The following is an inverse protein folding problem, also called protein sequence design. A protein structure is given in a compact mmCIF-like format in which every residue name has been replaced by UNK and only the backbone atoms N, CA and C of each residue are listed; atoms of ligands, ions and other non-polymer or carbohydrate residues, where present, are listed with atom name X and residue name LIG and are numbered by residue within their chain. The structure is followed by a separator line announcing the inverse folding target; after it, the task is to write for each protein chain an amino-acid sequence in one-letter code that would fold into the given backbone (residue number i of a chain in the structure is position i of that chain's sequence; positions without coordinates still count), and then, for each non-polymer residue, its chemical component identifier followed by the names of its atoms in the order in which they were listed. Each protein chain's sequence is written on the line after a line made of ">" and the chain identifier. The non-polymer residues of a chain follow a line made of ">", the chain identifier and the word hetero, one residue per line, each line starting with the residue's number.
data_IF_943921349056
#
_entry.id   IF_943921349056
#
_cell.length_a   1.000
_cell.length_b   1.000
_cell.length_c   1.000
_cell.angle_alpha   90.00
_cell.angle_beta   90.00
_cell.angle_gamma   90.00
#
_symmetry.space_group_name_H-M   'P 1'
#
loop_
_entity.id
_entity.type
_entity.pdbx_description
1 polymer ?
#
# COMPACT_ATOMS: atom_id res chain seq x y z
N UNK A 1 -43.08 90.52 33.66
CA UNK A 1 -42.82 91.72 32.33
C UNK A 1 -42.32 91.40 31.21
N UNK A 2 -42.36 91.33 29.86
CA UNK A 2 -42.07 91.06 28.83
C UNK A 2 -41.20 89.84 28.32
N UNK A 3 -41.80 89.23 27.80
CA UNK A 3 -41.57 87.93 26.59
C UNK A 3 -40.39 88.87 25.23
N UNK A 4 -39.50 87.78 25.12
CA UNK A 4 -39.25 87.82 23.68
C UNK A 4 -38.99 86.33 23.54
N UNK A 5 -39.91 85.80 22.45
CA UNK A 5 -39.41 84.96 21.52
C UNK A 5 -37.86 85.04 20.63
N UNK A 6 -37.53 83.94 20.32
CA UNK A 6 -36.80 83.68 19.48
C UNK A 6 -36.66 82.52 18.44
N UNK A 7 -36.89 82.41 17.27
CA UNK A 7 -37.00 81.28 16.48
C UNK A 7 -35.96 80.24 16.27
N UNK A 8 -36.45 79.05 16.77
CA UNK A 8 -35.39 78.29 16.44
C UNK A 8 -35.18 77.59 14.69
N UNK A 9 -34.10 78.04 14.34
CA UNK A 9 -34.16 77.31 12.33
C UNK A 9 -33.45 75.59 13.08
N UNK A 10 -35.02 74.68 12.42
CA UNK A 10 -34.16 73.12 12.29
C UNK A 10 -33.37 72.83 10.85
N UNK A 11 -32.08 72.93 11.62
CA UNK A 11 -30.93 72.21 10.54
C UNK A 11 -31.39 70.37 10.61
N UNK A 12 -31.41 69.77 9.09
CA UNK A 12 -31.61 68.29 9.09
C UNK A 12 -30.60 67.90 8.25
N UNK A 13 -30.38 66.89 9.47
CA UNK A 13 -28.81 66.09 9.54
C UNK A 13 -29.57 65.15 8.67
N UNK A 14 -28.62 65.13 7.62
CA UNK A 14 -29.07 63.52 6.25
C UNK A 14 -28.27 62.68 6.40
N UNK A 15 -28.48 61.67 7.63
CA UNK A 15 -28.29 60.47 7.61
C UNK A 15 -28.02 59.54 6.27
N UNK A 16 -26.91 59.56 5.84
CA UNK A 16 -26.02 58.70 4.85
C UNK A 16 -26.51 57.33 5.18
N UNK A 17 -26.92 56.31 4.84
CA UNK A 17 -26.86 55.13 5.16
C UNK A 17 -25.36 54.70 4.10
N UNK A 18 -24.95 54.12 4.75
CA UNK A 18 -23.50 53.09 4.09
C UNK A 18 -24.02 52.02 3.91
N UNK A 19 -24.42 51.35 2.69
CA UNK A 19 -25.03 49.81 2.66
C UNK A 19 -23.21 48.93 2.81
N UNK A 20 -22.87 48.20 3.85
CA UNK A 20 -21.51 47.53 3.37
C UNK A 20 -21.84 46.19 3.13
N UNK A 21 -21.69 45.72 1.81
CA UNK A 21 -22.23 44.82 1.33
C UNK A 21 -21.03 43.41 1.71
N UNK A 22 -21.09 43.17 2.92
CA UNK A 22 -20.65 42.19 3.00
C UNK A 22 -20.66 40.67 2.09
N UNK A 23 -19.36 40.53 1.31
CA UNK A 23 -19.43 39.38 0.28
C UNK A 23 -18.77 38.39 1.22
N UNK A 24 -20.04 37.62 2.01
CA UNK A 24 -19.36 36.09 2.19
C UNK A 24 -19.10 35.35 1.03
N UNK A 25 -17.51 35.26 1.27
CA UNK A 25 -16.67 34.28 0.35
C UNK A 25 -16.82 32.92 1.27
N UNK A 26 -18.71 32.15 0.92
CA UNK A 26 -18.67 30.82 1.06
C UNK A 26 -17.13 29.61 0.80
N UNK A 27 -15.59 30.32 0.81
CA UNK A 27 -15.45 28.56 0.79
C UNK A 27 -15.91 27.48 1.31
N UNK A 28 -16.50 26.59 -0.10
CA UNK A 28 -17.38 25.72 0.17
C UNK A 28 -16.57 24.45 0.89
N UNK A 29 -16.54 24.70 2.35
CA UNK A 29 -15.99 23.21 3.11
C UNK A 29 -16.33 21.95 2.85
N UNK A 30 -15.21 21.44 1.57
CA UNK A 30 -15.34 19.74 0.94
C UNK A 30 -15.49 19.32 2.78
N UNK A 31 -16.90 18.55 3.25
CA UNK A 31 -16.70 17.59 3.94
C UNK A 31 -15.38 16.35 4.49
N UNK A 32 -14.96 16.31 5.24
CA UNK A 32 -13.65 14.98 5.32
C UNK A 32 -14.21 14.00 4.92
N UNK A 33 -14.65 13.43 5.05
CA UNK A 33 -15.31 12.04 4.30
C UNK A 33 -15.58 12.62 2.38
N UNK A 34 -16.09 13.36 1.84
CA UNK A 34 -16.37 13.59 0.58
C UNK A 34 -14.88 13.31 0.15
N UNK A 35 -13.45 13.94 0.63
CA UNK A 35 -12.27 14.22 0.41
C UNK A 35 -11.28 13.18 0.32
N UNK A 36 -11.67 12.21 1.24
CA UNK A 36 -11.64 11.10 1.66
C UNK A 36 -12.00 9.96 0.73
N UNK A 37 -13.21 9.78 0.23
CA UNK A 37 -13.26 9.33 -0.61
C UNK A 37 -13.02 9.18 -2.20
N UNK A 38 -12.66 10.76 -2.36
CA UNK A 38 -11.99 10.80 -3.59
C UNK A 38 -10.76 10.57 -3.60
N UNK A 39 -9.79 10.26 -2.60
CA UNK A 39 -8.94 9.83 -2.40
C UNK A 39 -8.48 8.16 -2.89
N UNK A 40 -9.17 8.12 -1.79
CA UNK A 40 -9.33 6.54 -1.63
C UNK A 40 -10.36 5.46 -1.84
N UNK A 41 -10.72 4.49 -2.56
CA UNK A 41 -11.78 3.81 -3.30
C UNK A 41 -11.60 2.35 -2.21
N UNK A 42 -12.69 2.03 -1.39
CA UNK A 42 -12.44 0.55 -0.48
C UNK A 42 -12.77 -0.28 -1.47
N UNK A 43 -11.82 -1.58 -0.83
CA UNK A 43 -12.01 -2.94 -1.68
C UNK A 43 -12.72 -3.83 -0.60
N UNK A 44 -13.49 -4.93 -0.88
CA UNK A 44 -13.55 -6.27 -0.08
C UNK A 44 -12.51 -6.30 1.17
N UNK A 45 -12.15 -6.72 2.34
CA UNK A 45 -11.66 -6.96 3.59
C UNK A 45 -10.25 -8.11 3.07
N UNK A 46 -9.36 -8.09 3.32
CA UNK A 46 -8.62 -9.07 3.89
C UNK A 46 -7.84 -10.19 2.33
N UNK A 47 -7.88 -8.84 1.41
CA UNK A 47 -7.09 -9.09 0.13
C UNK A 47 -6.07 -9.61 0.34
N UNK A 48 -4.80 -9.07 0.79
CA UNK A 48 -3.48 -8.88 0.85
C UNK A 48 -3.15 -9.66 2.68
N UNK A 49 -3.40 -11.03 2.33
CA UNK A 49 -3.56 -11.51 3.78
C UNK A 49 -2.04 -11.76 4.18
N UNK A 50 -1.59 -12.36 5.65
CA UNK A 50 -0.43 -13.11 5.81
C UNK A 50 0.00 -13.71 5.16
N UNK A 51 1.10 -14.08 5.56
CA UNK A 51 1.93 -15.23 4.76
C UNK A 51 1.02 -16.86 5.05
N UNK A 52 0.72 -17.63 4.00
CA UNK A 52 -0.04 -18.89 3.97
C UNK A 52 1.00 -20.26 3.59
N UNK A 53 2.06 -20.49 4.64
CA UNK A 53 3.28 -21.09 4.52
C UNK A 53 2.61 -22.48 4.50
N UNK A 54 2.97 -23.06 2.98
CA UNK A 54 2.73 -24.55 3.22
C UNK A 54 3.90 -25.54 3.81
N UNK A 55 5.12 -25.63 3.65
CA UNK A 55 6.32 -26.08 4.28
C UNK A 55 7.55 -25.13 4.51
N UNK A 56 8.11 -25.64 5.60
CA UNK A 56 9.29 -24.83 5.94
C UNK A 56 10.76 -25.86 5.59
N UNK A 57 11.27 -25.35 4.26
CA UNK A 57 12.30 -25.95 3.61
C UNK A 57 13.53 -25.97 4.00
N UNK A 58 14.31 -25.03 5.08
CA UNK A 58 15.18 -24.66 5.88
C UNK A 58 15.20 -23.83 6.78
N UNK A 59 16.06 -23.35 8.00
CA UNK A 59 15.91 -22.60 8.58
C UNK A 59 15.70 -21.03 8.21
N UNK A 60 15.68 -21.19 6.95
CA UNK A 60 16.01 -19.29 5.99
C UNK A 60 14.66 -19.56 4.70
N UNK A 61 14.06 -20.98 4.39
CA UNK A 61 13.56 -20.78 3.16
C UNK A 61 12.31 -21.81 3.21
N UNK A 62 11.50 -21.04 2.69
CA UNK A 62 9.96 -21.51 3.07
C UNK A 62 9.34 -21.54 1.78
N UNK A 63 8.06 -22.61 1.68
CA UNK A 63 7.13 -22.70 0.67
C UNK A 63 5.80 -21.97 1.02
N UNK A 64 5.22 -21.13 0.35
CA UNK A 64 4.01 -20.33 0.83
C UNK A 64 2.87 -20.55 -0.73
N UNK A 65 1.96 -20.64 -0.08
CA UNK A 65 0.53 -20.57 -1.17
C UNK A 65 0.25 -19.19 -2.03
N UNK A 66 0.98 -18.19 -0.81
CA UNK A 66 0.94 -16.78 -1.87
C UNK A 66 1.56 -16.11 -1.80
N UNK A 67 3.26 -16.07 -0.95
CA UNK A 67 3.88 -14.93 -1.04
C UNK A 67 5.40 -15.82 -1.28
N UNK A 68 5.78 -14.69 -2.52
CA UNK A 68 7.34 -15.05 -2.80
C UNK A 68 7.91 -14.11 -2.62
N UNK A 69 9.43 -13.81 -2.16
CA UNK A 69 10.10 -12.71 -2.37
C UNK A 69 10.95 -12.78 -0.78
N UNK A 70 11.13 -12.14 0.19
CA UNK A 70 11.54 -11.79 1.23
C UNK A 70 11.26 -11.42 2.33
N UNK A 71 11.21 -12.01 3.62
CA UNK A 71 11.02 -11.29 5.20
C UNK A 71 12.72 -11.26 5.90
N UNK A 72 12.87 -10.17 6.49
CA UNK A 72 13.43 -10.14 8.09
C UNK A 72 12.33 -9.94 8.98
N UNK A 73 13.08 -11.38 10.20
CA UNK A 73 12.31 -11.48 11.23
C UNK A 73 13.25 -10.90 12.79
N UNK A 74 12.04 -10.21 13.45
CA UNK A 74 12.42 -9.96 14.67
C UNK A 74 12.08 -9.96 15.70
N UNK A 75 12.31 -10.04 16.75
CA UNK A 75 11.36 -9.38 18.53
C UNK A 75 10.42 -8.98 18.07
N UNK A 76 9.10 -9.24 19.15
CA UNK A 76 8.30 -8.56 18.75
C UNK A 76 8.47 -6.76 19.55
N UNK A 77 8.00 -5.84 18.41
CA UNK A 77 8.45 -4.14 18.95
C UNK A 77 10.01 -3.99 18.00
N UNK A 78 10.55 -4.88 17.65
CA UNK A 78 11.40 -3.98 17.17
C UNK A 78 11.60 -3.67 15.06
N UNK A 79 10.80 -3.85 14.52
CA UNK A 79 10.92 -3.82 13.79
C UNK A 79 10.11 -2.49 13.35
N UNK A 80 10.44 -1.36 13.32
CA UNK A 80 10.22 0.28 12.62
C UNK A 80 9.85 0.63 11.64
N UNK A 81 10.74 0.01 10.66
CA UNK A 81 10.80 0.63 9.32
C UNK A 81 10.92 -0.64 8.15
N UNK A 82 10.01 -0.29 7.07
CA UNK A 82 10.57 -1.26 6.19
C UNK A 82 9.86 -0.54 4.60
N UNK A 83 10.99 -0.71 3.40
CA UNK A 83 11.14 0.34 2.68
C UNK A 83 11.83 -0.23 1.10
N UNK A 84 11.14 -0.01 -0.03
CA UNK A 84 11.34 -0.74 -1.26
C UNK A 84 10.81 0.09 -2.52
N UNK A 85 12.18 -0.11 -3.12
CA UNK A 85 11.55 0.39 -4.89
C UNK A 85 11.35 -0.87 -5.70
N UNK A 86 9.96 -1.03 -6.42
CA UNK A 86 10.31 -1.67 -7.84
C UNK A 86 9.98 -0.79 -8.96
N UNK A 87 10.11 -1.74 -10.25
CA UNK A 87 9.16 -2.00 -11.68
C UNK A 87 8.55 -2.09 -11.54
N UNK A 88 7.28 -2.05 -11.87
CA UNK A 88 5.84 -2.18 -12.07
C UNK A 88 5.90 -3.30 -12.96
N UNK A 89 5.38 -4.35 -13.29
CA UNK A 89 5.47 -5.59 -13.95
C UNK A 89 5.16 -5.28 -15.19
N UNK A 90 4.42 -5.53 -16.47
CA UNK A 90 3.66 -5.95 -17.38
C UNK A 90 3.32 -6.94 -17.30
N UNK A 91 1.92 -7.08 -17.43
CA UNK A 91 1.24 -8.50 -17.19
C UNK A 91 0.49 -9.18 -18.49
N UNK A 92 0.97 -10.61 -18.37
CA UNK A 92 0.68 -11.05 -19.93
C UNK A 92 -0.58 -11.00 -19.36
N UNK A 93 -1.94 -10.84 -20.32
CA UNK A 93 -3.05 -11.37 -19.75
C UNK A 93 -3.71 -12.57 -21.02
N UNK A 94 -4.65 -13.98 -20.60
CA UNK A 94 -4.56 -15.03 -21.64
C UNK A 94 -5.35 -14.41 -22.49
N UNK A 95 -5.60 -14.51 -23.80
CA UNK A 95 -6.13 -14.98 -24.69
C UNK A 95 -7.08 -15.82 -25.01
N UNK A 96 -8.18 -15.91 -25.24
CA UNK A 96 -8.96 -17.35 -25.51
C UNK A 96 -10.16 -17.25 -25.73
N UNK A 97 -10.73 -18.25 -26.08
CA UNK A 97 -12.20 -18.31 -25.48
C UNK A 97 -13.01 -19.04 -25.00
N UNK A 98 -12.35 -19.12 -23.70
CA UNK A 98 -13.16 -19.82 -22.64
C UNK A 98 -13.22 -18.32 -21.59
N UNK A 99 -14.37 -18.45 -20.87
CA UNK A 99 -14.76 -17.78 -19.71
C UNK A 99 -13.10 -16.80 -19.08
N UNK A 100 -12.45 -15.64 -19.31
CA UNK A 100 -11.54 -15.06 -18.47
C UNK A 100 -11.44 -15.53 -16.81
N UNK A 101 -10.96 -16.45 -16.88
CA UNK A 101 -10.33 -16.21 -15.49
C UNK A 101 -9.40 -15.14 -15.07
N UNK A 102 -10.11 -14.26 -13.98
CA UNK A 102 -9.11 -13.16 -13.59
C UNK A 102 -7.85 -14.10 -13.05
N UNK A 103 -6.71 -12.64 -13.09
CA UNK A 103 -5.78 -13.30 -12.52
C UNK A 103 -5.20 -12.45 -11.78
N UNK A 104 -4.66 -12.43 -10.27
CA UNK A 104 -4.12 -10.89 -9.57
C UNK A 104 -2.56 -11.13 -9.32
N UNK A 105 -1.92 -10.00 -9.18
CA UNK A 105 -0.29 -9.85 -9.10
C UNK A 105 -0.22 -8.80 -8.35
N UNK A 106 0.45 -8.73 -6.94
CA UNK A 106 0.39 -7.57 -6.18
C UNK A 106 1.77 -7.55 -5.65
N UNK A 107 2.73 -6.34 -5.90
CA UNK A 107 3.80 -6.04 -5.26
C UNK A 107 4.16 -4.97 -3.99
N UNK A 108 4.41 -5.35 -2.79
CA UNK A 108 4.41 -4.33 -1.85
C UNK A 108 5.64 -4.98 -1.11
N UNK A 109 5.62 -3.38 0.33
CA UNK A 109 6.54 -3.71 0.86
C UNK A 109 5.50 -3.37 2.40
N UNK A 110 6.14 -4.47 3.29
CA UNK A 110 5.23 -4.48 4.73
C UNK A 110 6.30 -4.43 6.17
N UNK A 111 4.89 -4.25 7.34
CA UNK A 111 5.79 -4.96 8.47
C UNK A 111 4.44 -5.68 8.74
N UNK A 112 4.92 -6.79 9.61
CA UNK A 112 4.03 -8.03 10.15
C UNK A 112 3.48 -8.94 9.19
N UNK A 113 2.97 -9.82 9.42
CA UNK A 113 2.10 -11.24 8.42
C UNK A 113 2.89 -12.39 8.37
N UNK A 114 4.67 -11.69 8.47
CA UNK A 114 5.21 -13.50 8.11
C UNK A 114 5.02 -14.58 9.72
N UNK A 115 5.37 -13.73 10.70
CA UNK A 115 4.61 -14.81 12.21
C UNK A 115 3.25 -14.31 13.02
N UNK A 116 2.65 -13.65 12.59
CA UNK A 116 1.61 -13.08 13.08
C UNK A 116 0.19 -12.70 12.16
N UNK A 117 -0.89 -12.21 12.85
CA UNK A 117 -1.71 -11.75 11.78
C UNK A 117 -2.63 -10.45 11.16
N UNK A 118 -1.35 -9.66 11.72
CA UNK A 118 -1.55 -8.19 11.15
C UNK A 118 -0.60 -7.93 10.11
N UNK A 119 -0.81 -7.01 9.11
CA UNK A 119 0.09 -6.62 7.98
C UNK A 119 -0.29 -5.10 7.88
N UNK A 120 0.31 -4.06 7.65
CA UNK A 120 0.71 -3.10 7.60
C UNK A 120 1.58 -2.99 6.35
N UNK A 121 0.94 -2.63 5.07
CA UNK A 121 1.34 -2.86 3.75
C UNK A 121 0.49 -1.75 2.58
N UNK A 122 1.77 -1.30 1.63
CA UNK A 122 1.02 -0.50 0.56
C UNK A 122 2.33 -1.07 -0.66
N UNK A 123 1.49 -1.23 -1.85
CA UNK A 123 1.71 -1.50 -2.89
C UNK A 123 1.20 -1.10 -4.33
N UNK A 124 1.51 -1.83 -5.31
CA UNK A 124 1.16 -1.88 -6.61
C UNK A 124 0.13 -3.29 -6.90
N UNK A 125 -0.67 -3.10 -7.44
CA UNK A 125 -1.49 -4.72 -8.47
C UNK A 125 -0.93 -4.40 -9.89
N UNK A 126 -0.37 -5.70 -10.65
CA UNK A 126 -0.66 -6.09 -12.13
C UNK A 126 -1.29 -7.06 -12.06
N UNK A 127 -2.64 -6.86 -12.35
CA UNK A 127 -3.97 -7.78 -12.96
C UNK A 127 -4.29 -8.04 -14.20
N UNK A 128 -5.16 -9.25 -14.41
CA UNK A 128 -5.55 -9.20 -15.88
C UNK A 128 -6.99 -9.89 -15.28
N UNK A 129 -7.99 -8.65 -15.82
CA UNK A 129 -9.27 -8.61 -15.57
C UNK A 129 -10.29 -9.32 -16.69
N UNK A 130 -10.57 -9.90 -17.04
CA UNK A 130 -11.51 -10.07 -17.74
C UNK A 130 -10.39 -10.22 -19.10
N UNK A 131 -9.52 -10.56 -19.12
CA UNK A 131 -8.13 -10.85 -20.37
C UNK A 131 -7.37 -9.51 -20.80
N UNK A 132 -7.81 -8.19 -19.73
CA UNK A 132 -6.96 -7.13 -19.92
C UNK A 132 -5.80 -6.90 -18.65
N UNK A 133 -5.13 -6.21 -18.94
CA UNK A 133 -4.17 -5.54 -17.63
C UNK A 133 -5.17 -4.51 -16.94
N UNK A 134 -4.81 -4.40 -15.62
CA UNK A 134 -5.54 -3.16 -14.61
C UNK A 134 -4.24 -3.50 -13.62
N UNK A 135 -3.99 -1.72 -13.71
CA UNK A 135 -2.58 -1.38 -12.62
C UNK A 135 -3.19 -0.63 -11.72
N UNK A 136 -3.32 -0.66 -10.47
CA UNK A 136 -3.27 0.17 -9.83
C UNK A 136 -2.64 0.26 -8.54
N UNK A 137 -2.76 1.17 -7.53
CA UNK A 137 -1.74 1.42 -6.20
C UNK A 137 -2.58 1.39 -4.96
N UNK A 138 -2.53 0.68 -3.94
CA UNK A 138 -3.08 0.57 -2.85
C UNK A 138 -2.41 0.71 -1.38
N UNK A 139 -3.33 0.59 -0.19
CA UNK A 139 -2.69 0.21 0.32
C UNK A 139 -4.16 -0.91 1.78
N UNK A 140 -3.43 -1.31 2.61
CA UNK A 140 -4.08 -2.37 3.60
C UNK A 140 -3.45 -2.51 4.84
N UNK A 141 -4.36 -2.07 5.97
CA UNK A 141 -4.05 -2.53 6.85
C UNK A 141 -4.28 -3.73 7.87
N UNK A 142 -4.22 -4.90 7.50
CA UNK A 142 -4.92 -5.86 7.20
C UNK A 142 -5.25 -5.91 9.28
N UNK A 143 -6.72 -6.66 9.46
CA UNK A 143 -7.42 -7.25 8.53
C UNK A 143 -8.77 -6.20 8.07
N UNK A 144 -8.06 -4.92 8.15
CA UNK A 144 -9.47 -3.92 7.67
C UNK A 144 -9.05 -3.92 5.80
N UNK A 145 -10.25 -3.87 5.33
CA UNK A 145 -10.33 -2.90 3.85
C UNK A 145 -8.87 -2.62 3.33
N UNK A 146 -8.57 -3.07 2.02
CA UNK A 146 -7.74 -2.94 0.92
C UNK A 146 -8.53 -1.56 0.51
N UNK A 147 -7.43 -0.37 0.27
CA UNK A 147 -8.17 0.64 -0.41
C UNK A 147 -7.23 0.96 -1.86
N UNK A 148 -8.23 1.41 -2.64
CA UNK A 148 -7.27 1.91 -3.71
C UNK A 148 -7.04 2.75 -4.12
N UNK A 149 -5.48 3.56 -3.95
CA UNK A 149 -5.16 5.43 -4.23
C UNK A 149 -5.54 6.13 -5.34
N UNK A 150 -6.78 6.52 -5.50
CA UNK A 150 -6.90 7.56 -6.81
C UNK A 150 -5.73 8.29 -7.30
N UNK A 151 -5.33 9.02 -6.49
CA UNK A 151 -3.82 9.98 -6.81
C UNK A 151 -2.95 9.54 -7.26
N UNK A 152 -2.62 7.84 -7.41
CA UNK A 152 -1.35 7.50 -7.81
C UNK A 152 -1.85 6.62 -9.25
N UNK A 153 -1.38 7.11 -10.60
CA UNK A 153 -2.15 6.27 -11.56
C UNK A 153 -0.69 5.57 -11.88
N UNK A 154 -0.95 4.04 -12.15
CA UNK A 154 -0.12 3.12 -12.39
C UNK A 154 0.27 2.63 -13.58
N UNK A 155 1.34 2.85 -14.23
CA UNK A 155 1.40 2.15 -15.63
C UNK A 155 2.55 0.83 -15.74
N UNK A 156 2.67 0.24 -16.48
CA UNK A 156 4.01 -0.77 -16.71
C UNK A 156 4.93 -0.26 -16.88
N UNK A 157 6.41 -0.63 -16.46
CA UNK A 157 7.58 -0.10 -16.03
C UNK A 157 7.77 1.52 -15.66
N UNK A 158 6.51 2.05 -14.70
CA UNK A 158 6.10 2.48 -13.55
C UNK A 158 7.54 2.15 -12.44
N UNK A 159 8.54 3.52 -11.94
CA UNK A 159 9.42 3.10 -10.68
C UNK A 159 8.50 3.46 -9.34
N UNK A 160 8.26 2.72 -8.61
CA UNK A 160 7.47 2.86 -7.32
C UNK A 160 8.76 3.27 -6.43
N UNK A 161 8.26 3.83 -5.03
CA UNK A 161 8.92 4.25 -4.35
C UNK A 161 8.11 4.01 -2.83
N UNK A 162 8.14 3.25 -2.11
CA UNK A 162 7.34 3.00 -0.97
C UNK A 162 7.57 2.55 0.52
N UNK A 163 7.42 2.71 1.46
CA UNK A 163 7.51 2.74 2.85
C UNK A 163 6.65 2.65 3.87
N UNK A 164 6.92 1.66 5.06
CA UNK A 164 5.95 1.26 5.99
C UNK A 164 6.84 1.62 7.69
N UNK A 165 6.53 2.46 8.22
CA UNK A 165 6.89 3.38 9.12
C UNK A 165 6.22 2.62 10.70
N UNK A 166 6.85 2.10 11.36
CA UNK A 166 5.92 2.28 13.02
C UNK A 166 6.36 3.60 13.60
N UNK A 167 4.99 4.18 14.21
CA UNK A 167 5.43 5.50 14.81
C UNK A 167 5.56 5.24 16.73
N UNK A 168 4.95 3.77 16.99
CA UNK A 168 5.33 3.53 17.88
C UNK A 168 3.33 3.60 18.91
N UNK A 169 3.23 2.99 19.76
CA UNK A 169 1.63 2.96 20.52
C UNK A 169 0.91 2.11 19.10
N UNK A 170 1.17 1.31 18.47
CA UNK A 170 0.30 1.06 17.47
C UNK A 170 -0.24 1.45 16.06
N UNK A 171 0.72 2.77 16.20
CA UNK A 171 0.34 3.81 14.96
C UNK A 171 1.50 3.32 14.06
N UNK A 172 0.82 3.33 12.81
CA UNK A 172 1.99 2.95 11.34
C UNK A 172 1.31 3.78 10.47
N UNK A 173 2.52 4.60 9.50
CA UNK A 173 2.35 5.18 8.64
C UNK A 173 2.63 4.44 7.11
N UNK A 174 1.78 4.52 6.43
CA UNK A 174 2.41 4.49 4.76
C UNK A 174 2.42 5.72 3.64
N UNK A 175 3.69 5.02 2.62
CA UNK A 175 3.79 5.99 1.62
C UNK A 175 4.10 5.95 0.13
N UNK A 176 3.71 5.68 -0.59
CA UNK A 176 3.99 5.55 -1.78
C UNK A 176 4.41 6.61 -2.98
N UNK A 177 5.68 6.52 -3.47
CA UNK A 177 5.10 7.75 -4.71
C UNK A 177 5.69 6.88 -6.39
N UNK A 178 5.38 7.13 -7.42
CA UNK A 178 5.26 6.89 -8.46
C UNK A 178 6.23 7.50 -9.03
N UNK A 179 8.03 6.80 -8.97
CA UNK A 179 8.91 8.05 -8.78
C UNK A 179 8.96 8.70 -10.54
N UNK A 180 8.10 7.52 -11.61
CA UNK A 180 8.09 8.01 -13.12
C UNK A 180 7.46 9.04 -13.73
N UNK A 181 6.08 9.28 -12.37
CA UNK A 181 5.07 10.36 -12.50
C UNK A 181 4.99 11.40 -11.87
N UNK A 182 5.82 11.17 -10.87
CA UNK A 182 6.29 12.26 -9.64
C UNK A 182 4.50 12.67 -8.97
N UNK A 183 4.07 11.36 -8.85
CA UNK A 183 2.75 11.17 -8.17
C UNK A 183 3.02 10.87 -6.81
N UNK A 184 2.25 10.82 -5.38
CA UNK A 184 2.14 10.79 -4.80
C UNK A 184 1.25 10.09 -3.59
N UNK A 185 0.92 9.51 -3.05
CA UNK A 185 -0.15 8.81 -1.91
C UNK A 185 -0.39 10.45 -1.06
N UNK A 186 0.88 11.01 -0.64
CA UNK A 186 0.91 11.41 0.45
C UNK A 186 1.30 10.52 1.50
N UNK A 187 0.96 10.85 2.83
CA UNK A 187 1.08 10.37 4.04
C UNK A 187 0.01 9.41 4.29
N UNK A 188 -0.43 8.30 4.71
CA UNK A 188 -1.83 7.18 5.12
C UNK A 188 -1.44 7.23 6.36
N UNK A 189 -1.76 7.46 7.38
CA UNK A 189 -1.58 6.54 9.21
C UNK A 189 -3.23 6.32 9.89
N UNK A 190 -2.84 5.41 10.62
CA UNK A 190 -3.54 4.87 11.19
C UNK A 190 -3.27 3.75 12.55
N UNK A 191 -4.07 3.46 13.30
CA UNK A 191 -3.66 2.11 14.59
C UNK A 191 -4.27 0.91 14.52
N UNK A 192 -3.34 0.18 14.52
CA UNK A 192 -3.69 -1.22 14.08
C UNK A 192 -3.25 -1.64 15.86
N UNK A 193 -4.32 -2.18 16.07
CA UNK A 193 -4.47 -2.61 17.47
C UNK A 193 -3.51 -4.51 17.53
N UNK A 194 -2.62 -4.70 17.98
CA UNK A 194 -2.55 -6.16 18.05
C UNK A 194 -0.91 -6.32 16.77
N UNK A 195 -0.97 -5.06 16.12
CA UNK A 195 0.16 -5.37 15.44
C UNK A 195 1.55 -5.60 16.23
N UNK A 196 2.62 -6.53 15.57
CA UNK A 196 3.40 -7.14 16.33
C UNK A 196 4.81 -6.68 16.20
N UNK A 197 4.94 -6.02 15.05
CA UNK A 197 6.44 -5.21 14.72
C UNK A 197 7.49 -6.29 14.97
N UNK A 198 7.35 -7.08 14.11
CA UNK A 198 7.99 -8.85 14.43
C UNK A 198 8.93 -9.08 13.03
N UNK A 199 8.29 -8.24 11.80
CA UNK A 199 8.87 -9.00 10.57
C UNK A 199 8.93 -7.84 9.48
N UNK A 200 9.59 -7.18 8.24
CA UNK A 200 9.62 -6.54 7.36
C UNK A 200 9.16 -7.18 6.08
N UNK A 201 9.13 -7.56 5.33
CA UNK A 201 8.79 -8.07 3.98
C UNK A 201 8.75 -7.23 2.45
N UNK A 202 9.09 -8.15 1.88
CA UNK A 202 9.17 -7.46 0.00
C UNK A 202 8.46 -8.46 -0.69
N UNK A 203 7.14 -8.39 -1.14
CA UNK A 203 7.01 -9.27 -1.42
C UNK A 203 6.11 -9.18 -2.87
N UNK A 204 6.20 -10.32 -4.16
CA UNK A 204 5.25 -10.51 -4.75
C UNK A 204 4.41 -11.41 -4.75
N UNK A 205 2.95 -11.20 -4.57
CA UNK A 205 1.63 -11.66 -3.75
C UNK A 205 0.53 -12.46 -5.07
N UNK A 206 0.17 -13.52 -4.78
CA UNK A 206 -0.67 -13.87 -5.11
C UNK A 206 -1.81 -13.51 -4.18
N UNK A 207 -3.13 -12.44 -4.30
CA UNK A 207 -3.86 -11.62 -3.16
C UNK A 207 -5.19 -13.54 -3.01
N UNK A 208 -5.96 -13.58 -2.36
CA UNK A 208 -6.63 -13.69 -1.62
C UNK A 208 -8.49 -13.40 -1.43
N UNK A 209 -9.50 -14.04 -1.55
CA UNK A 209 -10.64 -13.83 -1.32
C UNK A 209 -11.32 -14.53 -0.49
N UNK A 210 -12.91 -14.22 0.00
CA UNK A 210 -13.19 -15.33 0.88
C UNK A 210 -13.38 -16.67 0.36
N UNK A 211 -12.74 -17.20 -1.19
CA UNK A 211 -12.67 -18.43 -1.80
C UNK A 211 -11.33 -18.72 -0.98
N UNK A 212 -10.32 -18.30 -0.95
CA UNK A 212 -9.03 -18.71 -0.72
C UNK A 212 -8.04 -18.31 -1.72
N UNK A 213 -7.04 -18.24 -1.85
CA UNK A 213 -5.76 -18.17 -2.75
C UNK A 213 -6.62 -17.58 -3.84
N UNK A 214 -5.99 -16.80 -4.42
CA UNK A 214 -6.48 -16.55 -6.13
C UNK A 214 -5.32 -16.82 -6.99
N UNK A 215 -5.80 -17.06 -8.36
CA UNK A 215 -5.02 -17.57 -9.72
C UNK A 215 -3.76 -16.61 -9.72
N UNK A 216 -2.77 -17.07 -9.71
CA UNK A 216 -1.39 -15.69 -9.48
C UNK A 216 -1.11 -15.36 -11.45
N UNK A 217 -1.60 -13.88 -11.37
CA UNK A 217 -0.98 -13.47 -13.29
C UNK A 217 0.23 -13.49 -13.89
N UNK A 218 0.51 -13.68 -14.95
CA UNK A 218 1.93 -14.19 -15.49
C UNK A 218 2.12 -12.41 -15.50
N UNK A 219 3.03 -12.28 -14.64
CA UNK A 219 4.02 -10.41 -14.37
C UNK A 219 4.90 -11.27 -15.48
N UNK A 220 5.91 -12.08 -15.50
CA UNK A 220 7.07 -12.35 -15.61
C UNK A 220 8.12 -12.03 -14.89
N UNK A 221 8.85 -11.27 -14.56
CA UNK A 221 9.93 -10.94 -13.85
C UNK A 221 9.55 -9.72 -12.91
N UNK A 222 9.50 -9.39 -11.69
CA UNK A 222 9.22 -8.24 -11.06
C UNK A 222 10.73 -7.88 -10.22
N UNK A 223 11.36 -6.71 -10.45
CA UNK A 223 12.39 -6.48 -9.71
C UNK A 223 12.38 -5.39 -8.08
N UNK A 224 12.82 -5.72 -7.37
CA UNK A 224 12.66 -5.20 -5.77
C UNK A 224 14.10 -4.67 -5.85
N UNK A 225 14.39 -3.41 -5.77
CA UNK A 225 15.59 -2.86 -5.18
C UNK A 225 15.50 -1.60 -4.60
N UNK A 226 16.53 -0.95 -3.74
CA UNK A 226 16.67 -0.39 -2.06
C UNK A 226 15.81 -0.58 -1.21
N UNK A 227 16.04 -2.06 -0.93
CA UNK A 227 15.11 -2.86 -0.21
C UNK A 227 15.98 -2.87 1.06
N UNK A 228 15.35 -1.91 2.17
CA UNK A 228 15.87 -1.88 3.61
C UNK A 228 14.76 -1.98 4.44
N UNK A 229 15.25 -1.82 5.99
CA UNK A 229 14.92 -2.11 7.08
C UNK A 229 15.27 -1.57 8.33
N UNK A 230 14.34 -0.95 9.39
CA UNK A 230 15.26 -0.94 10.70
C UNK A 230 14.39 -2.00 11.72
N UNK A 231 15.32 -2.84 12.25
CA UNK A 231 15.47 -3.74 12.89
C UNK A 231 16.02 -4.07 14.33
N UNK A 232 15.50 -4.05 15.44
CA UNK A 232 16.01 -3.75 16.90
C UNK A 232 17.00 -2.14 16.61
N UNK A 233 16.50 -1.62 16.09
CA UNK A 233 17.25 0.29 15.96
C UNK A 233 18.67 -0.13 15.25
N UNK A 234 18.49 -1.04 14.00
CA UNK A 234 20.12 -1.27 13.36
C UNK A 234 19.02 -1.03 11.82
N UNK A 235 19.79 -0.03 11.12
CA UNK A 235 19.07 0.27 9.93
C UNK A 235 19.97 -0.11 8.83
N UNK A 236 19.45 -1.08 7.98
CA UNK A 236 20.60 -1.73 6.62
C UNK A 236 19.66 -2.27 5.35
N UNK A 237 20.11 -2.71 4.80
CA UNK A 237 19.45 -3.96 3.61
C UNK A 237 19.30 -4.95 3.94
N UNK A 238 18.49 -6.16 3.32
CA UNK A 238 17.73 -7.23 3.35
C UNK A 238 19.25 -7.83 3.68
N UNK A 239 20.02 -8.21 3.08
CA UNK A 239 20.82 -9.32 3.08
C UNK A 239 22.25 -8.47 4.69
N UNK A 240 21.62 -7.59 5.00
CA UNK A 240 22.45 -7.33 6.46
C UNK A 240 22.16 -7.83 7.57
N UNK A 241 20.81 -8.36 7.81
CA UNK A 241 20.09 -9.09 8.76
C UNK A 241 20.31 -10.83 9.31
N UNK A 242 21.34 -10.89 8.21
CA UNK A 242 21.65 -12.52 7.96
C UNK A 242 21.18 -13.36 8.55
N UNK A 243 20.88 -14.51 9.17
CA UNK A 243 20.41 -15.33 10.02
C UNK A 243 18.55 -15.04 10.18
N UNK A 244 18.32 -14.07 9.60
CA UNK A 244 17.15 -13.27 10.54
C UNK A 244 16.27 -13.12 8.64
N UNK A 245 17.50 -13.15 7.58
CA UNK A 245 16.42 -12.91 6.25
C UNK A 245 16.07 -14.35 6.21
N UNK A 246 14.92 -14.47 5.61
CA UNK A 246 13.85 -15.73 5.20
C UNK A 246 13.77 -15.41 3.61
N UNK A 247 13.52 -16.35 2.98
CA UNK A 247 13.26 -16.69 1.46
C UNK A 247 12.09 -17.25 1.54
N UNK A 248 11.01 -16.79 0.21
CA UNK A 248 9.86 -17.54 -0.02
C UNK A 248 9.63 -17.48 -1.21
N UNK A 249 9.53 -18.84 -1.64
CA UNK A 249 8.65 -18.97 -3.14
C UNK A 249 7.38 -19.46 -3.24
N UNK A 250 6.73 -19.19 -3.79
CA UNK A 250 5.17 -19.59 -3.57
C UNK A 250 5.04 -20.50 -4.53
N UNK A 251 4.04 -21.48 -4.05
CA UNK A 251 4.02 -22.89 -4.71
C UNK A 251 1.90 -22.84 -4.58
N UNK A 252 1.69 -23.71 -5.79
CA UNK A 252 0.56 -23.84 -5.44
C UNK A 252 -0.33 -24.96 -4.87
N UNK A 253 -1.77 -24.54 -4.36
CA UNK A 253 -2.55 -25.40 -3.33
C UNK A 253 -2.37 -26.75 -3.66
N UNK A 254 -2.74 -27.22 -4.87
CA UNK A 254 -2.78 -28.69 -5.47
C UNK A 254 -1.46 -29.68 -5.44
N UNK A 255 -1.52 -30.53 -5.10
CA UNK A 255 -0.26 -31.18 -5.21
C UNK A 255 -0.06 -31.49 -6.56
N UNK A 256 1.12 -32.06 -7.18
CA UNK A 256 2.34 -31.84 -6.73
C UNK A 256 2.76 -30.26 -6.07
N UNK A 257 2.21 -29.40 -5.69
CA UNK A 257 2.67 -27.68 -5.28
C UNK A 257 3.04 -27.72 -6.63
N UNK A 258 3.33 -27.12 -7.46
CA UNK A 258 3.63 -26.35 -8.69
C UNK A 258 4.54 -25.10 -8.09
N UNK A 259 5.61 -24.39 -8.25
CA UNK A 259 6.03 -23.22 -8.26
C UNK A 259 5.29 -22.25 -8.92
N UNK A 260 4.92 -21.36 -8.30
CA UNK A 260 4.25 -20.02 -8.77
C UNK A 260 5.18 -19.20 -9.51
N UNK A 261 5.88 -18.56 -8.21
CA UNK A 261 6.99 -17.42 -8.21
C UNK A 261 8.03 -17.91 -7.34
N UNK A 262 9.25 -17.86 -7.47
CA UNK A 262 10.32 -17.51 -6.71
C UNK A 262 11.30 -16.65 -6.54
N UNK A 263 11.93 -15.95 -5.57
CA UNK A 263 12.71 -15.10 -5.33
C UNK A 263 13.86 -15.73 -6.16
N UNK A 264 14.81 -14.63 -6.38
CA UNK A 264 16.11 -14.85 -6.74
C UNK A 264 17.03 -14.64 -5.23
N UNK A 265 18.27 -15.09 -5.38
CA UNK A 265 19.13 -14.59 -4.57
C UNK A 265 19.58 -12.99 -4.37
N UNK A 266 19.46 -12.40 -3.65
CA UNK A 266 20.03 -11.23 -3.16
C UNK A 266 21.01 -10.85 -3.88
N UNK A 267 20.96 -9.45 -4.56
CA UNK A 267 22.01 -8.74 -4.98
C UNK A 267 23.20 -8.54 -3.83
N UNK A 268 24.83 -8.26 -4.31
CA UNK A 268 26.22 -8.96 -3.64
C UNK A 268 25.96 -7.76 -2.06
N UNK A 269 25.28 -6.50 -2.58
CA UNK A 269 24.81 -5.60 -1.44
C UNK A 269 23.90 -5.52 -0.50
N UNK A 270 22.92 -6.81 -0.75
CA UNK A 270 21.96 -7.37 0.05
C UNK A 270 20.30 -6.22 -0.44
N UNK A 271 20.85 -5.50 -1.63
CA UNK A 271 19.62 -4.37 -1.67
C UNK A 271 18.41 -5.00 -2.55
N UNK A 272 18.66 -5.83 -3.36
CA UNK A 272 17.71 -5.91 -4.48
C UNK A 272 17.81 -7.62 -4.77
N UNK A 273 16.92 -7.85 -5.80
CA UNK A 273 16.22 -8.90 -5.94
C UNK A 273 14.91 -9.22 -7.05
N UNK A 274 15.19 -10.23 -7.83
CA UNK A 274 14.04 -10.51 -8.23
C UNK A 274 13.16 -11.59 -8.00
N UNK A 275 11.40 -11.21 -8.48
CA UNK A 275 11.00 -12.36 -8.54
C UNK A 275 10.32 -12.96 -9.58
N UNK A 276 10.62 -14.46 -10.08
CA UNK A 276 10.10 -14.53 -11.22
C UNK A 276 9.13 -15.97 -11.19
N UNK A 277 8.25 -15.29 -11.74
CA UNK A 277 6.28 -16.08 -12.59
C UNK A 277 7.26 -17.39 -13.18
N UNK A 278 6.53 -18.53 -12.71
CA UNK A 278 6.60 -19.46 -13.45
C UNK A 278 5.38 -20.56 -13.57
N UNK A 279 4.72 -20.00 -12.84
CA UNK A 279 2.73 -20.62 -13.60
C UNK A 279 1.71 -19.70 -12.69
N UNK A 280 0.70 -20.13 -12.94
CA UNK A 280 -1.08 -19.47 -12.41
C UNK A 280 -1.07 -19.84 -11.41
N UNK A 281 -0.30 -21.73 -11.03
CA UNK A 281 -0.90 -23.11 -10.03
C UNK A 281 -3.13 -23.09 -10.40
N UNK A 282 -3.39 -24.17 -9.87
CA UNK A 282 -3.77 -23.53 -8.86
C UNK A 282 -3.45 -23.93 -7.36
#
# INVERSE_FOLDING_TARGET
>A
MNETRALGRRLGLGMFAVLATVALNAAARTSPNVDRLARFTPVAPGRHSPVKIHQRQSDSSWDSYNWSGYAVTGAAGSVTDARASWTVPPVSCPIGSKPRQNQYSSFWVGIDGFNDNTVEQIGTDSDCQRGRPTYYAWFEFYPNPMFIINSVTIHPNDVISAEVVSNGGGWFTVSLTNVTTNQSSGTISTQVPGAQQSSAEWIAEAPSSSSGVLPLADFGTAMFSQNGATVGGATGSIGSFGSNVQDITMVGQRAPHPIKAQPSSLSTDGTSFWVTWLSTGP
#
